data_IF_274935962871
#
_entry.id   IF_274935962871
#
_cell.length_a   1.000
_cell.length_b   1.000
_cell.length_c   1.000
_cell.angle_alpha   90.00
_cell.angle_beta   90.00
_cell.angle_gamma   90.00
#
_symmetry.space_group_name_H-M   'P 1'
#
loop_
_entity.id
_entity.type
_entity.pdbx_description
1 polymer ?
#
# COMPACT_ATOMS: atom_id res chain seq x y z
N UNK A 1 -2.30 5.70 12.40
CA UNK A 1 -2.67 4.74 11.23
C UNK A 1 -1.04 3.79 11.39
N UNK A 2 -1.20 2.93 10.93
CA UNK A 2 -0.07 1.62 11.04
C UNK A 2 1.08 1.84 10.69
N UNK A 3 1.66 2.80 9.59
CA UNK A 3 2.77 3.45 9.70
C UNK A 3 3.20 4.26 10.54
N UNK A 4 2.29 4.86 11.57
CA UNK A 4 3.11 5.81 12.46
C UNK A 4 3.60 4.98 13.39
N UNK A 5 3.55 3.81 13.80
CA UNK A 5 4.02 2.64 14.33
C UNK A 5 5.19 2.12 13.72
N UNK A 6 5.45 2.02 12.92
CA UNK A 6 6.56 1.68 11.89
C UNK A 6 7.63 2.17 11.58
N UNK A 7 7.21 3.26 11.51
CA UNK A 7 8.72 4.44 10.97
C UNK A 7 9.43 4.60 12.00
N UNK A 8 8.95 4.95 13.56
CA UNK A 8 9.86 4.96 14.08
C UNK A 8 10.68 3.98 14.57
N UNK A 9 10.59 2.72 14.17
CA UNK A 9 11.38 1.44 14.16
C UNK A 9 12.90 1.74 13.12
N UNK A 10 12.82 2.63 12.74
CA UNK A 10 13.82 3.41 11.30
C UNK A 10 15.05 3.62 11.96
N UNK A 11 16.22 3.55 12.06
CA UNK A 11 17.16 4.30 12.70
C UNK A 11 17.19 5.97 12.08
N UNK A 12 17.39 6.71 13.30
CA UNK A 12 16.90 7.97 12.98
C UNK A 12 16.87 8.66 11.65
N UNK A 13 18.33 9.30 10.92
CA UNK A 13 18.14 9.72 9.64
C UNK A 13 17.60 9.25 8.51
N UNK A 14 17.27 7.04 8.27
CA UNK A 14 16.72 7.16 7.68
C UNK A 14 15.05 6.94 8.04
N UNK A 15 14.55 7.16 9.12
CA UNK A 15 13.26 7.66 9.98
C UNK A 15 12.81 8.69 9.29
N UNK A 16 13.31 9.71 9.39
CA UNK A 16 12.99 11.17 8.79
C UNK A 16 12.90 11.42 7.39
N UNK A 17 13.78 10.49 6.05
CA UNK A 17 13.57 10.67 5.25
C UNK A 17 11.82 9.94 4.52
N UNK A 18 12.14 8.80 5.24
CA UNK A 18 10.92 8.04 4.78
C UNK A 18 9.99 8.51 6.13
N UNK A 19 9.64 9.10 6.77
CA UNK A 19 8.31 9.88 7.26
C UNK A 19 7.95 10.76 6.08
N UNK A 20 9.25 11.72 5.83
CA UNK A 20 8.73 13.01 5.26
C UNK A 20 8.46 12.11 3.85
N UNK A 21 8.83 10.78 3.28
CA UNK A 21 8.02 10.00 1.80
C UNK A 21 6.54 9.63 2.28
N UNK A 22 6.39 9.12 3.47
CA UNK A 22 4.80 8.84 3.51
C UNK A 22 4.17 10.04 3.73
N UNK A 23 4.30 11.09 4.05
CA UNK A 23 3.42 12.78 3.89
C UNK A 23 3.28 12.62 2.30
N UNK A 24 4.54 12.82 1.76
CA UNK A 24 4.68 13.21 0.19
C UNK A 24 3.13 12.19 -0.45
N UNK A 25 3.26 10.48 -0.02
CA UNK A 25 2.13 9.78 -0.57
C UNK A 25 0.96 9.99 -0.12
N UNK A 26 1.05 10.53 1.24
CA UNK A 26 -0.22 11.01 1.57
C UNK A 26 -0.88 11.96 0.96
N UNK A 27 -0.20 13.27 0.61
CA UNK A 27 -1.01 14.18 -0.30
C UNK A 27 -1.23 14.01 -1.59
N UNK A 28 -0.49 12.76 -2.01
CA UNK A 28 -1.33 11.89 -3.54
C UNK A 28 -2.54 11.34 -3.16
N UNK A 29 -2.67 10.72 -1.61
CA UNK A 29 -3.61 9.42 -1.52
C UNK A 29 -5.16 10.85 -1.36
N UNK A 30 -4.42 11.99 -0.56
CA UNK A 30 -5.62 12.77 -0.31
C UNK A 30 -6.50 13.15 -1.29
N UNK A 31 -5.32 13.71 -2.34
CA UNK A 31 -6.12 14.08 -3.67
C UNK A 31 -6.84 13.17 -4.63
N UNK A 32 -6.29 11.61 -4.47
CA UNK A 32 -7.44 10.28 -5.42
C UNK A 32 -8.83 10.32 -4.04
N UNK A 33 -8.41 10.23 -3.43
CA UNK A 33 -9.52 10.09 -1.73
C UNK A 33 -10.74 11.09 -1.74
N UNK A 34 -10.80 12.46 -1.85
CA UNK A 34 -11.35 13.56 -2.07
C UNK A 34 -12.35 13.45 -2.76
N UNK A 35 -13.79 13.44 -2.38
CA UNK A 35 -14.85 12.74 -3.44
C UNK A 35 -15.73 14.41 -3.57
N UNK A 36 -15.49 15.32 -3.10
CA UNK A 36 -15.31 16.80 -3.87
C UNK A 36 -14.54 16.97 -5.28
N UNK A 37 -13.94 16.63 -5.84
CA UNK A 37 -12.69 17.06 -6.79
C UNK A 37 -13.77 16.14 -7.78
N UNK A 38 -13.82 16.63 -9.00
CA UNK A 38 -14.22 16.09 -10.44
C UNK A 38 -13.35 15.34 -10.56
N UNK A 39 -12.79 14.16 -11.68
CA UNK A 39 -11.73 13.39 -11.90
C UNK A 39 -10.69 14.11 -12.84
N UNK A 40 -11.40 15.58 -13.45
CA UNK A 40 -10.61 16.69 -14.13
C UNK A 40 -9.78 17.37 -12.94
N UNK A 41 -10.80 17.90 -11.85
CA UNK A 41 -9.81 18.51 -11.20
C UNK A 41 -8.59 17.30 -10.71
N UNK A 42 -8.70 16.60 -9.95
CA UNK A 42 -8.47 15.37 -9.79
C UNK A 42 -6.66 14.93 -10.21
N UNK A 43 -7.02 15.04 -11.58
CA UNK A 43 -5.57 15.05 -13.18
C UNK A 43 -5.21 16.51 -12.65
N UNK A 44 -5.58 17.47 -12.61
CA UNK A 44 -4.89 18.69 -12.65
C UNK A 44 -4.13 18.97 -11.50
N UNK A 45 -4.78 18.65 -10.29
CA UNK A 45 -4.33 18.66 -8.86
C UNK A 45 -3.08 17.54 -8.87
N UNK A 46 -2.93 15.92 -9.29
CA UNK A 46 -2.14 15.62 -9.48
C UNK A 46 -0.90 15.73 -10.24
N UNK A 47 -1.34 16.27 -11.38
CA UNK A 47 -0.05 17.06 -12.76
C UNK A 47 0.65 18.18 -11.86
N UNK A 48 -0.13 19.13 -10.89
CA UNK A 48 0.51 20.24 -10.19
C UNK A 48 1.19 19.74 -8.97
N UNK A 49 0.99 18.91 -8.29
CA UNK A 49 1.18 17.78 -7.15
C UNK A 49 2.82 17.29 -7.63
N UNK A 50 3.01 16.88 -8.44
CA UNK A 50 3.78 16.45 -9.56
C UNK A 50 4.62 17.91 -9.64
N UNK A 51 4.64 18.27 -10.28
CA UNK A 51 5.19 19.17 -10.26
C UNK A 51 5.89 20.57 -8.83
N UNK A 52 5.24 20.42 -7.81
CA UNK A 52 5.27 20.67 -7.39
C UNK A 52 6.78 19.99 -6.10
N UNK A 53 6.53 18.53 -6.09
CA UNK A 53 7.72 17.81 -5.83
C UNK A 53 8.72 18.12 -6.36
N UNK A 54 9.01 18.42 -7.72
CA UNK A 54 9.89 18.04 -8.98
C UNK A 54 10.30 20.11 -8.91
N UNK A 55 10.02 20.98 -7.92
CA UNK A 55 9.93 21.88 -8.05
C UNK A 55 10.02 23.04 -8.76
N UNK A 56 8.71 22.73 -9.95
CA UNK A 56 8.16 23.93 -10.90
C UNK A 56 7.45 24.54 -10.55
N UNK A 57 6.39 24.08 -9.45
CA UNK A 57 5.52 24.84 -9.16
C UNK A 57 5.38 24.91 -7.70
N UNK A 58 4.69 26.24 -7.66
CA UNK A 58 4.72 26.88 -6.01
C UNK A 58 3.88 25.92 -4.78
N UNK A 59 4.36 25.52 -3.54
CA UNK A 59 4.01 24.54 -3.05
C UNK A 59 2.87 25.31 -1.84
N UNK A 60 2.91 26.83 -1.93
CA UNK A 60 1.84 27.52 -1.40
C UNK A 60 0.63 27.79 -1.66
N UNK A 61 1.03 27.71 -2.93
CA UNK A 61 -0.31 28.41 -3.99
C UNK A 61 -1.41 26.72 -4.11
N UNK A 62 0.05 25.80 -4.15
CA UNK A 62 -1.05 24.25 -4.84
C UNK A 62 -1.73 24.02 -3.37
N UNK A 63 -0.87 24.17 -1.86
CA UNK A 63 -1.76 23.50 -0.72
C UNK A 63 -2.85 24.85 -0.44
N UNK A 64 -2.98 26.06 -0.75
CA UNK A 64 -4.04 27.06 -0.69
C UNK A 64 -5.43 26.86 -1.74
N UNK A 65 -5.15 26.50 -2.37
CA UNK A 65 -5.85 25.89 -3.84
C UNK A 65 -6.63 24.44 -3.59
N UNK A 66 -5.70 23.37 -2.82
CA UNK A 66 -6.36 22.58 -2.62
C UNK A 66 -6.96 22.29 -1.59
N UNK A 67 -6.67 22.97 0.03
CA UNK A 67 -7.14 23.16 1.24
C UNK A 67 -8.96 23.73 1.14
N UNK A 68 -8.96 24.55 -0.31
CA UNK A 68 -9.85 25.35 -0.29
C UNK A 68 -11.19 24.62 -0.74
N UNK A 69 -10.75 23.47 -1.26
CA UNK A 69 -11.61 22.66 -1.76
C UNK A 69 -11.93 21.38 -1.24
N UNK A 70 -11.13 20.77 -0.28
CA UNK A 70 -11.51 19.30 1.17
C UNK A 70 -12.28 19.96 1.49
N UNK A 71 -13.62 18.97 1.70
CA UNK A 71 -14.61 18.81 2.01
C UNK A 71 -14.96 18.56 3.68
N UNK A 72 -15.87 18.49 4.21
CA UNK A 72 -15.98 18.03 5.21
C UNK A 72 -15.46 16.40 5.92
N UNK A 73 -15.27 16.06 4.46
CA UNK A 73 -15.58 14.25 4.05
C UNK A 73 -13.78 14.24 4.77
N UNK A 74 -12.91 14.89 4.25
CA UNK A 74 -11.48 14.75 4.63
C UNK A 74 -11.56 15.15 6.06
N UNK A 75 -10.62 14.38 6.67
CA UNK A 75 -10.20 14.37 7.90
C UNK A 75 -9.55 15.48 8.54
N UNK A 76 -9.41 15.97 9.99
CA UNK A 76 -9.17 17.17 10.29
C UNK A 76 -7.51 16.96 9.90
N UNK A 77 -6.60 15.60 10.49
CA UNK A 77 -5.56 15.33 9.70
C UNK A 77 -4.95 15.53 8.37
N UNK A 78 -6.06 15.21 6.73
CA UNK A 78 -5.71 15.48 6.36
C UNK A 78 -5.92 17.46 5.62
N UNK A 79 -7.17 17.77 6.55
CA UNK A 79 -6.74 19.10 5.96
C UNK A 79 -5.38 19.98 6.76
N UNK A 80 -4.80 19.06 8.12
CA UNK A 80 -3.65 20.21 8.39
C UNK A 80 -2.52 19.43 7.80
N UNK A 81 -2.60 18.87 6.78
CA UNK A 81 -1.87 18.00 6.02
C UNK A 81 -1.16 18.97 4.91
N UNK A 82 -2.45 18.69 3.90
CA UNK A 82 -2.38 19.48 3.04
C UNK A 82 -2.19 21.52 3.71
N UNK A 83 -2.69 21.92 4.40
CA UNK A 83 -2.11 23.01 5.19
C UNK A 83 -0.22 23.41 4.87
N UNK A 84 -0.28 21.83 5.27
CA UNK A 84 1.45 21.96 5.99
C UNK A 84 2.16 21.76 4.57
N UNK A 85 1.68 21.11 3.15
CA UNK A 85 2.66 20.95 2.33
C UNK A 85 3.48 21.77 1.93
N UNK A 86 3.76 22.89 2.10
CA UNK A 86 5.01 23.97 1.95
C UNK A 86 6.16 23.80 2.80
N UNK A 87 5.55 22.75 4.13
CA UNK A 87 6.66 22.34 5.30
C UNK A 87 7.04 20.97 4.95
N UNK A 88 6.32 20.29 4.38
CA UNK A 88 6.91 18.71 3.92
C UNK A 88 7.75 19.39 3.02
N UNK A 89 7.59 19.89 1.50
CA UNK A 89 8.42 20.25 0.25
C UNK A 89 9.71 21.12 0.97
N UNK A 90 9.61 21.98 1.89
CA UNK A 90 10.97 22.59 2.60
C UNK A 90 11.97 20.74 2.98
N UNK A 91 11.19 20.17 3.91
CA UNK A 91 11.57 19.28 4.24
C UNK A 91 12.74 18.61 3.37
N UNK A 92 11.83 17.58 2.42
CA UNK A 92 12.39 17.15 1.26
C UNK A 92 13.48 18.02 0.64
N UNK A 93 13.12 19.33 0.36
CA UNK A 93 14.32 19.82 -0.37
C UNK A 93 15.91 19.90 0.52
N UNK A 94 15.60 19.66 2.16
CA UNK A 94 16.51 19.48 2.81
C UNK A 94 17.22 18.43 2.72
N UNK A 95 16.89 17.31 2.19
CA UNK A 95 17.74 15.61 1.95
C UNK A 95 18.82 15.86 1.00
N UNK A 96 19.29 14.74 0.81
CA UNK A 96 20.68 14.36 0.19
C UNK A 96 20.30 14.44 -2.19
N UNK A 97 20.79 14.99 -2.88
CA UNK A 97 20.17 15.06 -4.25
C UNK A 97 19.73 13.27 -4.61
N UNK A 98 20.33 12.57 -3.66
CA UNK A 98 19.76 11.22 -4.44
C UNK A 98 18.56 10.80 -3.61
N UNK A 99 18.50 10.87 -2.55
CA UNK A 99 17.01 11.03 -2.02
C UNK A 99 16.04 11.54 -2.10
N UNK A 100 16.08 12.73 -2.83
CA UNK A 100 15.16 14.11 -3.46
C UNK A 100 14.76 13.09 -5.27
N UNK A 101 15.66 12.74 -5.86
CA UNK A 101 15.29 11.79 -7.02
C UNK A 101 14.29 10.82 -6.49
N UNK A 102 14.88 10.23 -5.36
CA UNK A 102 14.25 8.70 -5.21
C UNK A 102 12.65 9.04 -5.06
N UNK A 103 12.71 10.02 -4.55
CA UNK A 103 11.08 10.84 -3.78
C UNK A 103 10.57 10.73 -4.78
N UNK A 104 11.20 12.09 -5.56
CA UNK A 104 10.37 12.36 -6.71
C UNK A 104 9.67 11.76 -7.83
N UNK A 105 10.43 10.46 -7.80
CA UNK A 105 10.49 9.69 -9.54
C UNK A 105 9.02 8.70 -8.34
N UNK A 106 9.02 8.32 -7.06
CA UNK A 106 8.08 7.69 -6.22
C UNK A 106 6.36 8.12 -6.42
N UNK A 107 6.72 9.52 -6.39
CA UNK A 107 5.61 10.46 -6.23
C UNK A 107 5.43 10.74 -7.85
N UNK A 108 6.12 10.75 -9.17
CA UNK A 108 5.43 10.92 -10.13
C UNK A 108 4.82 9.67 -10.56
N UNK A 109 5.48 8.81 -10.25
CA UNK A 109 4.74 6.93 -10.75
C UNK A 109 3.46 6.87 -10.10
N UNK A 110 3.28 7.38 -8.39
CA UNK A 110 2.39 6.78 -7.83
C UNK A 110 1.33 7.82 -8.67
N UNK A 111 0.99 9.50 -8.52
CA UNK A 111 0.58 10.53 -8.77
C UNK A 111 0.11 10.43 -10.50
N UNK A 112 0.73 10.23 -10.99
CA UNK A 112 0.13 9.72 -12.60
C UNK A 112 -0.64 8.70 -12.67
N UNK A 113 -0.64 7.25 -12.06
CA UNK A 113 -1.25 6.01 -11.93
C UNK A 113 -2.45 6.31 -11.09
N UNK A 114 -2.34 6.99 -10.00
CA UNK A 114 -3.18 7.23 -9.51
C UNK A 114 -4.51 7.85 -10.27
N UNK A 115 -4.45 9.01 -11.14
CA UNK A 115 -5.00 10.06 -11.44
C UNK A 115 -5.87 8.83 -13.25
N UNK A 116 -5.14 8.30 -13.89
CA UNK A 116 -5.09 6.94 -14.83
C UNK A 116 -6.38 6.36 -14.11
N UNK A 117 -6.20 5.31 -13.63
CA UNK A 117 -6.98 4.49 -12.96
C UNK A 117 -8.39 5.27 -12.33
N UNK A 118 -8.26 6.15 -11.98
CA UNK A 118 -9.36 7.07 -11.00
C UNK A 118 -10.26 7.66 -12.32
N UNK A 119 -10.07 7.82 -13.67
CA UNK A 119 -10.75 8.35 -14.71
C UNK A 119 -11.50 7.23 -15.19
N UNK A 120 -11.06 5.79 -15.00
CA UNK A 120 -11.49 4.17 -15.35
C UNK A 120 -12.24 3.68 -14.46
N UNK A 121 -12.62 4.59 -13.04
CA UNK A 121 -12.56 3.56 -12.14
C UNK A 121 -14.30 3.51 -12.15
N UNK A 122 -15.15 2.51 -11.62
CA UNK A 122 -16.17 1.71 -12.02
C UNK A 122 -16.46 0.52 -11.40
N UNK A 123 -17.78 0.46 -10.90
CA UNK A 123 -18.30 -0.69 -10.48
C UNK A 123 -18.15 -2.48 -11.08
N UNK A 124 -18.12 -1.84 -12.15
CA UNK A 124 -17.17 -3.54 -12.73
C UNK A 124 -16.01 -3.89 -12.94
N UNK A 125 -15.27 -3.20 -11.88
CA UNK A 125 -13.89 -3.72 -12.07
C UNK A 125 -12.92 -3.47 -12.34
N UNK A 126 -11.78 -3.77 -12.53
CA UNK A 126 -10.33 -3.59 -13.15
C UNK A 126 -10.67 -4.54 -14.32
N UNK A 127 -10.21 -4.96 -15.80
CA UNK A 127 -10.58 -5.15 -16.70
C UNK A 127 -9.85 -7.13 -16.47
N UNK A 128 -8.68 -6.98 -15.98
CA UNK A 128 -7.78 -8.19 -15.55
C UNK A 128 -7.11 -8.32 -14.56
N UNK A 129 -6.40 -9.09 -14.04
CA UNK A 129 -5.02 -9.23 -13.22
C UNK A 129 -4.09 -8.70 -13.34
N UNK A 130 -3.52 -8.30 -14.65
CA UNK A 130 -2.65 -7.87 -15.12
C UNK A 130 -2.97 -5.84 -15.28
N UNK A 131 -4.04 -5.56 -14.83
CA UNK A 131 -4.25 -4.01 -14.73
C UNK A 131 -4.21 -4.16 -13.25
N UNK A 132 -4.89 -4.87 -12.41
CA UNK A 132 -4.62 -5.16 -11.04
C UNK A 132 -3.15 -5.07 -10.53
N UNK A 133 -2.40 -5.83 -11.22
CA UNK A 133 -1.24 -5.87 -10.64
C UNK A 133 -0.57 -4.16 -10.99
N UNK A 134 -0.72 -3.81 -12.36
CA UNK A 134 -0.43 -2.24 -13.01
C UNK A 134 -0.97 -1.00 -11.51
N UNK A 135 -2.42 -1.35 -11.44
CA UNK A 135 -2.44 -0.60 -9.98
C UNK A 135 -2.03 -0.75 -8.68
N UNK A 136 -1.44 -1.47 -7.99
CA UNK A 136 -1.28 -2.49 -7.16
C UNK A 136 0.24 -1.90 -6.96
N UNK A 137 0.96 -2.06 -8.63
CA UNK A 137 2.16 -1.15 -8.33
C UNK A 137 2.34 -0.08 -8.31
N UNK A 138 1.65 0.77 -9.18
CA UNK A 138 1.14 2.47 -9.23
C UNK A 138 1.33 2.98 -7.29
N UNK A 139 0.01 2.61 -6.94
CA UNK A 139 -0.35 2.98 -5.48
C UNK A 139 0.90 2.58 -4.42
N UNK A 140 1.40 1.47 -4.54
CA UNK A 140 2.23 0.62 -3.23
C UNK A 140 3.42 -0.09 -3.73
N UNK A 141 3.77 -0.83 -4.96
CA UNK A 141 4.53 -1.67 -5.71
C UNK A 141 5.79 -0.08 -6.02
N UNK A 142 5.46 0.96 -6.16
CA UNK A 142 6.67 1.87 -6.56
C UNK A 142 7.44 2.26 -4.94
N UNK A 143 6.50 2.86 -4.14
CA UNK A 143 6.58 2.71 -2.39
C UNK A 143 7.59 1.35 -1.81
N UNK A 144 7.38 0.31 -2.50
CA UNK A 144 8.94 -0.84 -2.16
C UNK A 144 9.91 -0.40 -3.07
N UNK A 145 9.72 -0.15 -4.17
CA UNK A 145 11.33 0.27 -4.53
C UNK A 145 11.79 1.54 -3.99
N UNK A 146 10.96 2.78 -3.83
CA UNK A 146 11.57 4.03 -3.23
C UNK A 146 12.04 3.30 -1.89
N UNK A 147 11.31 2.63 -0.69
CA UNK A 147 11.72 2.26 0.55
C UNK A 147 13.09 1.30 0.62
N UNK A 148 12.83 0.53 -0.67
CA UNK A 148 14.62 -0.54 -1.12
C UNK A 148 15.42 0.67 -1.73
N UNK A 149 15.44 1.54 -2.36
CA UNK A 149 16.72 2.86 -2.74
C UNK A 149 16.86 3.86 -1.16
N UNK A 150 15.91 3.85 -0.53
CA UNK A 150 16.45 4.59 0.68
C UNK A 150 17.11 3.52 1.58
N UNK A 151 16.78 2.37 2.02
CA UNK A 151 17.34 1.30 3.08
C UNK A 151 19.04 1.27 2.34
N UNK A 152 19.27 0.93 0.65
CA UNK A 152 20.34 0.73 0.03
C UNK A 152 21.25 1.88 -0.03
N UNK A 153 20.76 3.35 -0.02
CA UNK A 153 21.43 4.72 0.10
C UNK A 153 22.05 4.61 1.36
N UNK A 154 21.31 4.27 2.82
CA UNK A 154 21.30 4.15 4.58
C UNK A 154 22.87 3.01 4.59
N UNK A 155 22.13 2.37 4.00
CA UNK A 155 23.54 0.96 4.04
C UNK A 155 23.93 -0.15 2.93
N UNK A 156 25.70 0.51 3.15
CA UNK A 156 25.90 -0.32 1.93
C UNK A 156 26.32 -1.66 1.70
N UNK A 157 26.13 -2.43 3.24
CA UNK A 157 25.62 -3.82 2.99
C UNK A 157 24.30 -4.36 2.55
N UNK A 158 23.60 -3.70 2.37
CA UNK A 158 21.99 -3.73 1.88
C UNK A 158 22.26 -3.61 0.56
N UNK A 159 23.17 -2.56 0.68
CA UNK A 159 23.56 -1.56 -1.22
C UNK A 159 23.94 -2.63 -2.00
N UNK A 160 24.80 -3.71 -1.14
CA UNK A 160 25.36 -4.81 -2.20
C UNK A 160 24.35 -5.75 -2.62
N UNK A 161 23.08 -5.80 -1.90
CA UNK A 161 21.58 -6.94 -2.61
C UNK A 161 20.97 -5.77 -2.99
N UNK A 162 21.12 -4.76 -3.74
CA UNK A 162 20.32 -4.06 -4.48
C UNK A 162 19.54 -4.76 -5.47
N UNK A 163 19.93 -5.27 -6.25
CA UNK A 163 19.53 -6.68 -7.04
C UNK A 163 18.46 -7.19 -6.71
N UNK A 164 18.67 -8.15 -6.22
CA UNK A 164 17.97 -9.10 -5.29
C UNK A 164 17.23 -8.40 -4.77
N UNK A 165 17.12 -7.42 -4.01
CA UNK A 165 16.24 -6.96 -3.16
C UNK A 165 15.23 -6.35 -4.10
N UNK A 166 15.68 -5.44 -5.07
CA UNK A 166 14.76 -4.77 -6.25
C UNK A 166 13.58 -6.00 -6.80
N UNK A 167 14.43 -7.26 -7.25
CA UNK A 167 13.54 -8.28 -7.65
C UNK A 167 11.92 -8.80 -6.86
N UNK A 168 12.13 -8.61 -5.72
CA UNK A 168 11.12 -8.76 -4.53
C UNK A 168 9.93 -7.04 -4.11
N UNK A 169 10.48 -6.08 -4.23
CA UNK A 169 10.30 -4.66 -3.81
C UNK A 169 9.11 -4.69 -4.51
N UNK A 170 8.94 -4.45 -5.38
CA UNK A 170 7.19 -4.56 -5.87
C UNK A 170 5.82 -5.40 -5.24
N UNK A 171 6.51 -6.41 -4.93
CA UNK A 171 5.64 -7.32 -4.15
C UNK A 171 5.46 -7.06 -2.58
N UNK A 172 6.33 -6.41 -2.07
CA UNK A 172 6.34 -5.98 -0.56
C UNK A 172 5.56 -5.00 -0.85
N UNK A 173 5.47 -4.33 -1.42
CA UNK A 173 4.43 -2.91 -1.48
C UNK A 173 2.51 -3.35 -1.80
N UNK A 174 3.04 -4.03 -3.22
CA UNK A 174 1.48 -4.80 -3.87
C UNK A 174 0.69 -5.74 -3.01
N UNK A 175 1.21 -7.00 -1.90
CA UNK A 175 1.14 -7.64 -1.21
C UNK A 175 0.23 -6.67 -0.27
N UNK A 176 0.48 -5.97 0.32
CA UNK A 176 -0.01 -5.00 1.54
C UNK A 176 -0.87 -4.60 0.71
N UNK A 177 -1.31 -3.77 -0.38
CA UNK A 177 -2.18 -3.05 -1.07
C UNK A 177 -3.37 -4.34 -1.32
N UNK A 178 -3.39 -4.92 -2.06
CA UNK A 178 -4.03 -6.33 -2.38
C UNK A 178 -4.31 -6.63 -0.91
N UNK A 179 -4.24 -6.54 -0.18
CA UNK A 179 -4.51 -7.05 1.07
C UNK A 179 -5.45 -5.66 1.81
N UNK A 180 -5.30 -4.41 1.77
CA UNK A 180 -5.88 -3.71 1.48
C UNK A 180 -7.64 -3.23 0.80
N UNK A 181 -7.42 -3.43 -0.65
CA UNK A 181 -8.11 -3.51 -1.68
C UNK A 181 -9.18 -4.71 -1.25
N UNK A 182 -9.15 -6.12 -0.61
CA UNK A 182 -9.89 -7.01 -0.11
C UNK A 182 -10.49 -6.66 1.36
N UNK A 183 -9.97 -6.25 2.11
CA UNK A 183 -10.54 -5.04 3.21
C UNK A 183 -11.77 -4.59 3.38
N UNK A 184 -11.20 -3.22 2.53
CA UNK A 184 -11.60 -2.28 2.23
C UNK A 184 -12.82 -2.34 0.94
N UNK A 185 -13.43 -3.29 0.14
CA UNK A 185 -13.90 -3.85 -0.99
C UNK A 185 -15.51 -2.85 -0.94
N UNK A 186 -15.84 -2.74 0.16
CA UNK A 186 -17.01 -2.15 0.44
C UNK A 186 -17.19 -0.96 0.40
N UNK A 187 -16.47 -0.53 1.32
CA UNK A 187 -15.84 1.12 1.29
C UNK A 187 -15.85 1.63 -0.11
N UNK A 188 -14.88 0.94 -0.54
CA UNK A 188 -14.62 1.34 -2.22
C UNK A 188 -15.84 1.65 -3.12
N UNK A 189 -16.55 0.08 -3.22
CA UNK A 189 -18.17 0.31 -4.09
C UNK A 189 -18.57 1.31 -3.60
N UNK A 190 -18.94 1.30 -2.45
CA UNK A 190 -19.65 2.96 -1.55
C UNK A 190 -19.01 4.31 -2.50
N UNK A 191 -17.94 4.30 -2.38
CA UNK A 191 -17.78 5.73 -3.35
C UNK A 191 -17.83 5.26 -4.71
N UNK A 192 -17.83 3.79 -5.42
CA UNK A 192 -18.41 3.88 -6.82
C UNK A 192 -17.42 3.70 -7.42
N UNK A 193 -16.43 2.53 -6.95
CA UNK A 193 -15.05 2.25 -7.18
C UNK A 193 -15.09 0.94 -7.30
N UNK A 194 -14.37 -0.09 -8.16
CA UNK A 194 -14.00 -1.66 -7.72
C UNK A 194 -12.51 -1.42 -8.46
N UNK A 195 -11.61 -2.69 -7.01
CA UNK A 195 -10.61 -2.32 -7.39
C UNK A 195 -10.18 -3.87 -8.18
N UNK A 196 -11.94 -4.63 -8.03
CA UNK A 196 -11.27 -6.38 -8.38
C UNK A 196 -11.17 -6.60 -9.90
N UNK A 197 -9.97 -7.29 -9.95
CA UNK A 197 -9.94 -7.67 -11.66
C UNK A 197 -10.92 -8.42 -11.89
N UNK A 198 -12.07 -8.38 -13.07
CA UNK A 198 -12.74 -8.88 -13.82
C UNK A 198 -12.47 -10.76 -14.18
N UNK A 199 -11.60 -10.67 -14.81
CA UNK A 199 -11.02 -11.88 -15.24
C UNK A 199 -10.97 -13.05 -14.42
N UNK A 200 -10.55 -13.34 -12.45
CA UNK A 200 -10.43 -13.69 -12.15
C UNK A 200 -12.40 -14.10 -11.30
N UNK A 201 -13.10 -13.21 -11.62
CA UNK A 201 -14.37 -13.64 -11.22
C UNK A 201 -15.17 -14.50 -12.22
N UNK A 202 -14.72 -13.54 -13.62
CA UNK A 202 -15.45 -14.37 -14.54
C UNK A 202 -14.80 -15.70 -15.03
N UNK A 203 -13.72 -16.19 -14.48
CA UNK A 203 -13.18 -17.02 -14.79
C UNK A 203 -14.02 -18.67 -13.78
N UNK A 204 -14.29 -17.91 -13.06
CA UNK A 204 -15.96 -18.51 -11.85
C UNK A 204 -17.12 -18.36 -12.37
N UNK A 205 -17.40 -17.65 -13.55
CA UNK A 205 -18.72 -17.58 -14.25
C UNK A 205 -19.42 -16.28 -13.02
N UNK A 206 -18.50 -15.35 -12.63
CA UNK A 206 -19.19 -14.06 -11.92
C UNK A 206 -18.71 -13.26 -12.57
N UNK A 207 -19.84 -12.30 -12.43
CA UNK A 207 -19.88 -10.94 -13.12
C UNK A 207 -19.66 -9.98 -11.49
N UNK A 208 -18.91 -9.38 -11.56
CA UNK A 208 -18.28 -8.21 -10.27
C UNK A 208 -19.54 -7.15 -10.34
N UNK A 209 -20.55 -6.97 -11.98
CA UNK A 209 -21.32 -5.94 -11.73
C UNK A 209 -22.27 -6.66 -11.22
N UNK A 210 -22.69 -7.21 -10.50
CA UNK A 210 -23.69 -7.93 -9.98
C UNK A 210 -23.57 -8.33 -8.61
N UNK A 211 -22.12 -7.76 -8.12
CA UNK A 211 -22.07 -7.81 -6.67
C UNK A 211 -22.68 -6.92 -5.70
N UNK A 212 -23.28 -7.42 -4.82
CA UNK A 212 -24.18 -6.89 -3.68
C UNK A 212 -23.61 -7.26 -2.24
N UNK A 213 -23.72 -6.23 -1.23
CA UNK A 213 -23.15 -6.21 0.16
C UNK A 213 -24.19 -7.73 0.86
N UNK A 214 -25.16 -8.11 0.42
CA UNK A 214 -25.65 -9.78 0.57
C UNK A 214 -25.34 -10.77 -0.32
N UNK A 215 -24.03 -10.81 -0.80
CA UNK A 215 -23.70 -12.02 -1.54
C UNK A 215 -23.19 -13.28 -1.04
N UNK A 216 -23.80 -14.26 -0.83
CA UNK A 216 -23.81 -15.26 -0.86
C UNK A 216 -23.21 -16.49 -1.74
N UNK A 217 -22.93 -15.72 -2.96
CA UNK A 217 -22.66 -16.63 -3.93
C UNK A 217 -21.26 -17.05 -4.05
N UNK A 218 -21.30 -18.76 -3.97
CA UNK A 218 -19.87 -19.58 -3.80
C UNK A 218 -18.86 -19.34 -4.88
N UNK A 219 -19.70 -18.65 -6.09
CA UNK A 219 -18.42 -18.54 -7.16
C UNK A 219 -17.49 -17.17 -6.94
N UNK A 220 -18.64 -16.32 -6.29
CA UNK A 220 -18.29 -14.85 -5.85
C UNK A 220 -16.98 -14.90 -4.68
N UNK A 221 -17.08 -16.50 -3.95
CA UNK A 221 -16.40 -16.45 -3.04
C UNK A 221 -14.90 -17.53 -3.57
N UNK A 222 -15.38 -18.38 -4.36
CA UNK A 222 -14.19 -18.49 -5.05
C UNK A 222 -13.63 -17.89 -5.94
N UNK A 223 -13.36 -16.84 -6.35
CA UNK A 223 -12.83 -15.58 -6.72
C UNK A 223 -11.86 -14.90 -6.37
N UNK A 224 -12.81 -14.65 -5.04
CA UNK A 224 -12.13 -13.73 -3.87
C UNK A 224 -11.09 -15.05 -3.08
N UNK A 225 -11.29 -16.15 -3.01
CA UNK A 225 -10.22 -17.18 -2.52
C UNK A 225 -9.06 -16.76 -3.63
N UNK A 226 -9.34 -17.09 -4.97
CA UNK A 226 -7.72 -16.93 -5.57
C UNK A 226 -7.15 -15.78 -5.25
N UNK A 227 -7.72 -14.54 -5.67
CA UNK A 227 -7.09 -13.50 -4.92
C UNK A 227 -6.49 -13.32 -3.91
N UNK A 228 -7.08 -13.80 -2.43
CA UNK A 228 -6.48 -14.16 -1.55
C UNK A 228 -5.37 -15.18 -1.23
N UNK A 229 -5.23 -16.01 -2.29
CA UNK A 229 -4.45 -16.76 -2.73
C UNK A 229 -3.08 -16.35 -3.29
N UNK A 230 -3.50 -15.21 -4.41
CA UNK A 230 -2.51 -14.22 -5.33
C UNK A 230 -1.67 -13.03 -3.87
N UNK A 231 -2.67 -12.36 -3.58
CA UNK A 231 -2.09 -11.35 -2.35
C UNK A 231 -0.85 -12.11 -1.55
N UNK A 232 -1.23 -13.82 -0.86
CA UNK A 232 -0.32 -14.31 0.02
C UNK A 232 0.88 -15.05 -0.91
N UNK A 233 0.59 -14.77 -1.86
CA UNK A 233 2.04 -14.69 -2.41
C UNK A 233 3.04 -13.69 -2.60
N UNK A 234 2.03 -12.60 -2.97
CA UNK A 234 3.38 -11.26 -2.50
C UNK A 234 3.62 -11.12 -1.13
N UNK A 235 2.78 -11.83 -0.47
CA UNK A 235 3.46 -11.12 1.24
C UNK A 235 4.58 -12.43 1.30
N UNK A 236 4.58 -13.39 0.66
CA UNK A 236 5.58 -14.53 0.77
C UNK A 236 7.04 -13.91 0.38
N UNK A 237 6.67 -13.05 -1.13
CA UNK A 237 8.03 -13.06 -1.70
C UNK A 237 8.36 -11.83 -0.64
N UNK A 238 7.71 -10.93 -0.13
CA UNK A 238 7.84 -9.45 0.90
C UNK A 238 8.65 -10.25 2.21
N UNK A 239 7.97 -11.16 2.80
CA UNK A 239 8.79 -11.98 3.33
C UNK A 239 10.82 -12.21 2.81
N UNK A 240 10.47 -12.96 1.70
CA UNK A 240 11.68 -12.92 1.44
C UNK A 240 12.56 -12.07 1.24
N UNK A 241 12.05 -10.61 0.66
CA UNK A 241 12.63 -9.33 0.85
C UNK A 241 12.94 -9.09 2.08
N UNK A 242 12.57 -9.27 3.38
CA UNK A 242 12.73 -8.46 4.52
C UNK A 242 13.97 -9.49 4.76
N UNK A 243 14.40 -10.80 4.80
CA UNK A 243 15.37 -11.98 5.06
C UNK A 243 16.40 -11.61 4.24
N UNK A 244 16.42 -10.98 3.24
CA UNK A 244 17.41 -10.03 2.59
C UNK A 244 18.25 -8.91 3.32
N UNK A 245 18.05 -8.20 4.17
CA UNK A 245 17.63 -7.35 5.04
C UNK A 245 18.70 -8.00 6.29
N UNK A 246 20.05 -7.28 6.33
CA UNK A 246 21.22 -8.33 7.60
C UNK A 246 20.29 -8.31 9.02
N UNK A 247 20.59 -9.22 9.62
CA UNK A 247 19.73 -9.72 10.89
C UNK A 247 19.71 -8.91 11.75
N UNK A 248 21.31 -7.93 11.52
CA UNK A 248 21.54 -6.63 12.86
C UNK A 248 20.81 -5.03 12.73
N UNK A 249 20.36 -5.32 10.90
CA UNK A 249 19.45 -4.06 10.76
C UNK A 249 18.08 -4.12 11.10
N UNK A 250 17.54 -4.25 12.88
CA UNK A 250 16.84 -4.55 13.22
C UNK A 250 15.55 -3.97 13.30
N UNK A 251 15.90 -2.06 13.20
CA UNK A 251 14.86 -1.11 12.95
C UNK A 251 14.27 -2.06 11.67
N UNK A 252 14.84 -1.40 10.56
CA UNK A 252 14.58 -1.88 9.12
C UNK A 252 13.52 -2.98 9.13
N UNK A 253 13.92 -4.28 9.46
CA UNK A 253 13.74 -5.38 9.66
C UNK A 253 11.79 -5.07 10.74
N UNK A 254 11.94 -4.50 11.64
CA UNK A 254 10.53 -4.46 12.28
C UNK A 254 9.72 -3.55 11.43
N UNK A 255 10.29 -2.58 10.91
CA UNK A 255 9.22 -1.26 10.57
C UNK A 255 8.52 -2.38 9.18
N UNK A 256 9.39 -3.19 8.12
CA UNK A 256 8.62 -4.37 7.35
C UNK A 256 7.82 -5.04 7.93
N UNK A 257 8.53 -5.68 9.34
CA UNK A 257 7.81 -7.14 9.35
C UNK A 257 6.97 -6.82 9.89
N UNK A 258 6.20 -5.58 10.25
CA UNK A 258 5.23 -5.11 11.70
C UNK A 258 4.22 -4.51 10.61
N UNK A 259 4.09 -4.42 9.09
CA UNK A 259 3.71 -3.98 8.27
C UNK A 259 2.71 -5.59 7.53
N UNK A 260 4.10 -6.02 7.58
CA UNK A 260 3.92 -7.66 6.82
C UNK A 260 3.08 -8.53 7.02
N UNK A 261 3.52 -8.42 8.79
CA UNK A 261 2.54 -9.71 10.01
C UNK A 261 1.30 -9.06 10.37
N UNK A 262 0.66 -7.38 9.79
CA UNK A 262 -0.61 -7.26 10.29
C UNK A 262 -1.54 -7.92 8.56
N UNK A 263 -0.79 -7.93 7.39
CA UNK A 263 -1.51 -8.38 6.48
C UNK A 263 -2.02 -9.39 6.53
N UNK A 264 -1.23 -10.82 6.69
CA UNK A 264 -1.42 -12.13 7.13
C UNK A 264 -2.87 -12.74 7.86
N UNK A 265 -3.08 -12.28 9.23
CA UNK A 265 -4.61 -11.82 10.02
C UNK A 265 -5.54 -11.30 9.62
N UNK A 266 -5.19 -10.45 8.44
CA UNK A 266 -6.25 -9.57 7.61
C UNK A 266 -7.13 -10.39 6.83
N UNK A 267 -5.98 -11.09 5.66
CA UNK A 267 -6.01 -12.34 5.13
C UNK A 267 -7.08 -13.20 5.39
N UNK A 268 -6.36 -13.67 6.51
CA UNK A 268 -7.04 -14.57 7.14
C UNK A 268 -8.73 -14.21 8.09
N UNK A 269 -8.83 -13.19 7.99
CA UNK A 269 -9.87 -13.15 8.81
C UNK A 269 -10.93 -12.74 7.32
N UNK A 270 -10.68 -12.02 6.78
CA UNK A 270 -11.47 -12.08 5.17
C UNK A 270 -11.97 -13.59 4.93
N UNK A 271 -10.62 -14.64 5.10
CA UNK A 271 -11.04 -15.63 4.31
C UNK A 271 -12.24 -16.68 5.29
N UNK A 272 -12.11 -16.30 6.51
CA UNK A 272 -13.02 -16.72 7.29
C UNK A 272 -14.39 -16.32 7.35
N UNK A 273 -14.71 -14.98 7.06
CA UNK A 273 -15.56 -14.71 6.83
C UNK A 273 -15.67 -13.85 5.35
N UNK A 274 -15.61 -14.29 4.46
CA UNK A 274 -16.37 -13.71 3.10
C UNK A 274 -16.87 -13.40 2.93
N UNK A 275 -18.12 -13.03 3.42
CA UNK A 275 -19.50 -12.63 3.16
C UNK A 275 -19.23 -11.17 4.18
N UNK A 276 -18.31 -10.76 4.86
CA UNK A 276 -18.52 -9.25 5.36
C UNK A 276 -18.82 -8.10 4.75
N UNK A 277 -19.59 -7.11 5.25
CA UNK A 277 -20.07 -5.86 4.14
C UNK A 277 -19.22 -4.83 4.87
N UNK A 278 -18.59 -4.57 5.39
CA UNK A 278 -17.32 -3.58 5.51
C UNK A 278 -15.83 -4.18 6.34
N UNK A 279 -15.25 -2.94 6.04
CA UNK A 279 -13.73 -3.61 6.58
C UNK A 279 -13.29 -3.38 8.34
N UNK A 280 -14.32 -2.93 8.90
CA UNK A 280 -14.35 -3.21 10.94
C UNK A 280 -14.85 -4.84 10.85
N UNK A 281 -15.56 -5.48 10.25
CA UNK A 281 -15.92 -7.19 10.32
C UNK A 281 -15.02 -7.92 10.40
N UNK A 282 -13.89 -7.58 9.58
CA UNK A 282 -12.80 -8.08 9.35
C UNK A 282 -11.68 -7.60 9.67
N UNK A 283 -11.55 -6.26 10.55
CA UNK A 283 -10.56 -5.46 11.38
C UNK A 283 -9.89 -6.67 12.25
N UNK A 284 -8.49 -5.95 12.25
CA UNK A 284 -7.95 -7.08 13.14
C UNK A 284 -7.86 -6.58 14.90
N UNK A 285 -8.22 -7.28 15.58
CA UNK A 285 -8.56 -7.08 17.26
C UNK A 285 -6.96 -5.82 17.70
N UNK A 286 -7.44 -5.06 18.96
CA UNK A 286 -5.38 -4.49 19.15
C UNK A 286 -4.99 -5.60 19.63
N UNK A 287 -5.73 -6.85 20.56
CA UNK A 287 -4.57 -7.64 21.30
C UNK A 287 -3.59 -7.91 20.10
N UNK A 288 -4.34 -8.32 18.55
CA UNK A 288 -3.82 -9.30 17.35
C UNK A 288 -2.73 -8.77 16.97
N UNK A 289 -2.56 -7.38 16.79
CA UNK A 289 -1.77 -6.31 16.66
C UNK A 289 -0.28 -6.01 17.65
N UNK A 290 -0.29 -6.26 18.48
CA UNK A 290 0.46 -6.51 19.85
C UNK A 290 0.82 -7.52 19.79
N UNK A 291 0.03 -9.05 19.50
CA UNK A 291 1.05 -10.21 19.93
C UNK A 291 1.65 -10.03 18.24
N UNK A 292 1.54 -10.09 17.60
CA UNK A 292 1.97 -10.03 16.54
C UNK A 292 3.43 -9.32 15.87
N UNK A 293 3.68 -7.71 16.40
CA UNK A 293 4.25 -6.67 16.75
C UNK A 293 5.63 -7.58 18.10
N UNK A 294 5.31 -7.82 19.18
CA UNK A 294 6.30 -8.28 20.07
C UNK A 294 6.35 -9.61 19.24
N UNK A 295 5.61 -10.68 18.79
CA UNK A 295 6.38 -11.89 18.13
C UNK A 295 7.20 -11.42 17.39
N UNK A 296 7.27 -10.93 16.00
CA UNK A 296 7.93 -10.18 15.06
C UNK A 296 9.32 -9.35 15.25
N UNK A 297 8.98 -8.50 16.51
CA UNK A 297 9.98 -8.00 16.73
C UNK A 297 10.97 -8.81 17.80
N UNK A 298 10.41 -10.01 18.59
CA UNK A 298 11.38 -10.89 19.22
C UNK A 298 12.37 -11.75 18.12
N UNK A 299 11.83 -11.92 16.91
CA UNK A 299 12.29 -12.65 15.98
C UNK A 299 13.07 -12.06 14.85
N UNK A 300 13.23 -10.76 14.90
CA UNK A 300 13.98 -9.95 13.81
C UNK A 300 14.77 -10.48 14.10
N UNK A 301 16.02 -10.59 14.41
CA UNK A 301 17.47 -11.37 14.48
C UNK A 301 17.45 -12.75 13.72
N UNK A 302 16.65 -13.39 13.41
CA UNK A 302 16.55 -15.09 13.19
C UNK A 302 16.09 -15.01 11.89
N UNK A 303 16.28 -15.40 10.97
CA UNK A 303 15.31 -15.90 9.63
C UNK A 303 14.58 -17.00 10.20
N UNK A 304 14.99 -18.08 10.38
CA UNK A 304 14.38 -19.39 10.47
C UNK A 304 13.48 -19.47 11.40
N UNK A 305 13.39 -18.30 12.76
CA UNK A 305 12.81 -18.19 13.63
C UNK A 305 11.17 -17.14 12.49
N UNK A 306 11.78 -16.36 12.16
CA UNK A 306 10.67 -15.64 11.15
C UNK A 306 10.00 -16.35 9.83
N UNK A 307 10.74 -16.87 9.14
CA UNK A 307 10.02 -18.09 8.11
C UNK A 307 9.15 -18.76 9.08
N UNK A 308 9.71 -19.33 10.54
CA UNK A 308 8.49 -20.22 11.33
C UNK A 308 7.24 -19.87 11.48
N UNK A 309 7.15 -18.59 11.80
CA UNK A 309 6.20 -17.66 12.67
C UNK A 309 5.30 -17.05 11.28
N UNK A 310 5.74 -17.00 9.95
CA UNK A 310 5.20 -16.68 9.49
C UNK A 310 4.18 -17.26 8.54
N UNK A 311 5.14 -19.29 8.38
CA UNK A 311 4.37 -20.11 7.89
C UNK A 311 3.38 -20.51 8.67
N UNK A 312 3.25 -20.15 10.19
CA UNK A 312 1.62 -20.07 10.84
C UNK A 312 1.23 -19.22 10.95
N UNK A 313 1.78 -18.07 10.88
CA UNK A 313 0.16 -17.05 10.14
C UNK A 313 -0.60 -16.94 8.88
N UNK A 314 0.32 -17.38 7.99
CA UNK A 314 -0.05 -18.05 6.95
C UNK A 314 -0.97 -19.27 6.46
N UNK A 315 -0.88 -19.76 7.89
CA UNK A 315 -1.92 -21.48 8.01
C UNK A 315 -2.94 -21.15 7.65
N UNK A 316 -3.72 -22.45 6.56
CA UNK A 316 -5.05 -22.27 5.82
C UNK A 316 -5.63 -20.66 5.28
N UNK A 317 -4.38 -20.20 4.71
CA UNK A 317 -4.94 -19.52 3.56
C UNK A 317 -4.60 -20.25 2.11
N UNK A 318 -5.37 -20.30 1.32
CA UNK A 318 -5.38 -20.67 0.11
C UNK A 318 -3.86 -20.66 -0.41
N UNK A 319 -3.74 -21.16 -1.26
CA UNK A 319 -2.45 -21.02 -2.47
C UNK A 319 -3.35 -21.00 -3.82
N UNK A 320 -2.12 -20.10 -4.63
CA UNK A 320 -3.30 -20.04 -6.17
C UNK A 320 -3.20 -21.05 -6.45
N UNK A 321 -4.18 -20.98 -7.31
CA UNK A 321 -4.50 -22.32 -8.35
C UNK A 321 -3.57 -22.18 -10.08
N UNK A 322 -3.03 -23.43 -10.63
CA UNK A 322 -2.67 -23.04 -11.81
C UNK A 322 -3.09 -22.35 -12.80
N UNK A 323 -4.16 -21.46 -12.65
CA UNK A 323 -4.93 -20.84 -13.82
C UNK A 323 -4.22 -19.55 -13.73
N UNK A 324 -3.97 -19.24 -12.16
CA UNK A 324 -3.52 -17.52 -11.71
C UNK A 324 -2.12 -17.51 -12.15
N UNK A 325 -1.24 -18.42 -12.61
CA UNK A 325 0.61 -18.11 -12.38
C UNK A 325 0.48 -17.82 -13.92
#
# INVERSE_FOLDING_TARGET
RTFALTIPQLPDPLGVVVGNAYLLCRISDTIEDEEALSPLQKREFSDRWIGVVEGSKDAHEFAQDLSGLLTLSATQYEHDLIINTPRVIRITQSFSTSQQQILQRCVNIMADGMAVFQEGANLKGLSDLEQFNSYCYHVAGVVGEMLTELFCDYSPEIGARKKDLFALSSSFGQGLQMTNILKDLWEDRNRGACWLPQSIFLACDFDLSSLSEHHTDPRFIQGLNELIAIAREHLNNALQYILLIPPHETGIRRFCLWALGMALPTLRRIYKRPTFKNGQQVKIPRRTVKAVVVSTSAMARSDIALKTLFFFLGRNLPRPSLISL
#
